data_IF_889196137511
#
_entry.id   IF_889196137511
#
_cell.length_a   1.000
_cell.length_b   1.000
_cell.length_c   1.000
_cell.angle_alpha   90.00
_cell.angle_beta   90.00
_cell.angle_gamma   90.00
#
_symmetry.space_group_name_H-M   'P 1'
#
loop_
_entity.id
_entity.type
_entity.pdbx_description
1 polymer ?
#
# COMPACT_ATOMS: atom_id res chain seq x y z
N UNK A 1 -38.36 -18.92 -14.58
CA UNK A 1 -37.46 -17.99 -14.81
C UNK A 1 -36.72 -17.63 -14.04
N UNK A 2 -35.51 -18.07 -14.64
CA UNK A 2 -33.93 -17.92 -13.80
C UNK A 2 -33.87 -16.89 -12.98
N UNK A 3 -33.92 -17.19 -11.11
CA UNK A 3 -33.60 -16.24 -10.61
C UNK A 3 -32.17 -16.01 -11.12
N UNK A 4 -31.90 -14.75 -11.23
CA UNK A 4 -30.51 -14.65 -11.58
C UNK A 4 -29.48 -14.66 -9.84
N UNK A 5 -29.03 -14.47 -9.52
CA UNK A 5 -27.65 -15.32 -8.67
C UNK A 5 -27.34 -14.18 -8.85
N UNK A 6 -27.69 -13.22 -7.77
CA UNK A 6 -26.61 -12.15 -7.74
C UNK A 6 -25.12 -13.00 -7.13
N UNK A 7 -24.34 -13.10 -7.77
CA UNK A 7 -23.04 -13.33 -7.65
C UNK A 7 -22.56 -12.24 -6.91
N UNK A 8 -22.64 -12.41 -5.79
CA UNK A 8 -22.13 -11.83 -4.52
C UNK A 8 -20.43 -11.73 -4.71
N UNK A 9 -19.36 -10.77 -4.51
CA UNK A 9 -18.10 -10.71 -4.76
C UNK A 9 -18.02 -11.11 -3.42
N UNK A 10 -17.99 -12.79 -3.40
CA UNK A 10 -17.37 -14.04 -1.91
C UNK A 10 -16.46 -14.14 -2.51
N UNK A 11 -15.91 -14.03 -3.49
CA UNK A 11 -15.25 -15.04 -4.60
C UNK A 11 -13.81 -14.56 -5.19
N UNK A 12 -13.05 -14.58 -4.12
CA UNK A 12 -11.59 -14.26 -4.34
C UNK A 12 -10.44 -13.42 -4.56
N UNK A 13 -9.85 -12.51 -3.74
CA UNK A 13 -9.20 -11.31 -4.04
C UNK A 13 -7.27 -11.98 -4.91
N UNK A 14 -7.30 -11.62 -5.96
CA UNK A 14 -6.13 -12.70 -6.40
C UNK A 14 -4.92 -10.84 -5.39
N UNK A 15 -3.60 -11.46 -5.27
CA UNK A 15 -2.71 -10.35 -4.65
C UNK A 15 -2.60 -9.12 -5.96
N UNK A 16 -1.87 -8.52 -5.19
CA UNK A 16 -1.57 -7.27 -5.43
C UNK A 16 -2.71 -6.03 -5.62
N UNK A 17 -2.61 -4.90 -5.65
CA UNK A 17 -3.91 -3.88 -6.41
C UNK A 17 -4.33 -3.40 -7.22
N UNK A 18 -4.89 -3.37 -7.54
CA UNK A 18 -5.54 -2.22 -8.95
C UNK A 18 -4.61 -1.56 -9.23
N UNK A 19 -3.93 -0.91 -10.52
CA UNK A 19 -3.33 0.04 -11.23
C UNK A 19 -4.48 1.39 -10.71
N UNK A 20 -3.93 2.68 -10.16
CA UNK A 20 -4.62 3.79 -10.38
C UNK A 20 -5.16 4.51 -11.62
N UNK A 21 -4.81 4.12 -13.14
CA UNK A 21 -4.71 4.66 -14.02
C UNK A 21 -4.96 4.06 -15.21
N UNK A 22 -5.46 3.37 -16.29
CA UNK A 22 -6.21 2.38 -17.10
C UNK A 22 -4.74 2.58 -18.02
N UNK A 23 -3.71 2.65 -17.86
CA UNK A 23 -2.56 2.70 -19.06
C UNK A 23 -2.42 1.41 -20.08
N UNK A 24 -2.81 0.24 -19.22
CA UNK A 24 -2.82 -0.86 -20.01
C UNK A 24 -4.04 -1.60 -20.83
N UNK A 25 -4.03 -1.70 -21.91
CA UNK A 25 -4.94 -2.40 -22.73
C UNK A 25 -6.10 -4.25 -22.04
N UNK A 26 -7.08 -3.62 -21.52
CA UNK A 26 -7.82 -4.62 -20.42
C UNK A 26 -8.22 -5.84 -21.44
N UNK A 27 -7.88 -6.85 -20.62
CA UNK A 27 -7.85 -8.45 -20.97
C UNK A 27 -9.43 -8.47 -20.87
N UNK A 28 -10.41 -7.94 -20.74
CA UNK A 28 -11.11 -8.24 -20.88
C UNK A 28 -12.56 -7.30 -20.28
N UNK A 29 -13.57 -7.14 -20.85
CA UNK A 29 -14.48 -5.84 -20.14
C UNK A 29 -15.43 -6.58 -19.35
N UNK A 30 -15.87 -6.06 -18.65
CA UNK A 30 -16.98 -6.43 -17.55
C UNK A 30 -16.30 -7.24 -16.16
N UNK A 31 -16.68 -7.53 -15.73
CA UNK A 31 -15.77 -8.12 -14.50
C UNK A 31 -16.75 -8.32 -13.35
N UNK A 32 -16.99 -9.13 -12.38
CA UNK A 32 -17.64 -8.76 -10.91
C UNK A 32 -16.37 -8.67 -10.16
N UNK A 33 -15.78 -9.82 -10.14
CA UNK A 33 -14.83 -10.52 -9.10
C UNK A 33 -12.99 -10.38 -9.71
N UNK A 34 -12.49 -10.77 -9.14
CA UNK A 34 -10.74 -11.04 -9.41
C UNK A 34 -10.69 -12.53 -10.36
N UNK A 35 -11.45 -12.90 -10.03
CA UNK A 35 -11.69 -14.55 -10.63
C UNK A 35 -12.20 -14.75 -11.47
N UNK A 36 -13.16 -13.56 -12.37
CA UNK A 36 -13.61 -13.86 -13.99
C UNK A 36 -12.49 -12.97 -14.96
N UNK A 37 -11.51 -12.68 -14.28
CA UNK A 37 -10.16 -12.35 -15.16
C UNK A 37 -9.75 -13.92 -14.83
N UNK A 38 -8.47 -13.77 -16.29
CA UNK A 38 -7.65 -14.86 -16.49
C UNK A 38 -6.28 -14.85 -15.58
N UNK A 39 -5.43 -15.18 -15.09
CA UNK A 39 -4.36 -15.08 -14.76
C UNK A 39 -4.36 -14.67 -13.84
N UNK A 40 -3.29 -13.67 -13.20
CA UNK A 40 -3.31 -12.58 -12.24
C UNK A 40 -4.03 -11.55 -12.39
N UNK A 41 -5.09 -11.71 -13.06
CA UNK A 41 -5.48 -10.18 -13.47
C UNK A 41 -6.65 -9.53 -12.43
N UNK A 42 -6.71 -8.90 -12.26
CA UNK A 42 -7.74 -7.87 -11.21
C UNK A 42 -8.84 -7.29 -11.66
N UNK A 43 -9.59 -7.71 -10.91
CA UNK A 43 -10.99 -6.82 -11.56
C UNK A 43 -11.04 -5.69 -11.06
N UNK A 44 -11.24 -4.55 -11.81
CA UNK A 44 -10.52 -3.07 -11.28
C UNK A 44 -11.53 -1.86 -11.87
N UNK A 45 -12.35 -1.64 -11.39
CA UNK A 45 -13.19 0.01 -11.30
C UNK A 45 -12.53 0.94 -11.64
N UNK A 46 -13.19 1.14 -13.45
CA UNK A 46 -12.69 2.72 -13.32
C UNK A 46 -13.81 3.40 -13.86
N UNK A 47 -13.91 4.69 -14.19
CA UNK A 47 -14.50 5.32 -14.59
C UNK A 47 -15.87 4.85 -16.01
N UNK A 48 -14.85 4.28 -16.35
CA UNK A 48 -15.59 2.98 -17.94
C UNK A 48 -16.64 1.87 -17.36
N UNK A 49 -16.27 1.46 -16.33
CA UNK A 49 -16.72 0.65 -16.28
C UNK A 49 -15.58 -0.47 -15.23
N UNK A 50 -16.02 -1.75 -14.40
CA UNK A 50 -14.99 -3.30 -14.37
C UNK A 50 -14.31 -3.52 -15.60
N UNK A 51 -13.38 -3.50 -15.23
CA UNK A 51 -12.20 -4.35 -16.94
C UNK A 51 -11.26 -5.59 -15.81
N UNK A 52 -10.83 -6.22 -16.46
CA UNK A 52 -9.72 -7.13 -15.61
C UNK A 52 -8.31 -6.43 -16.50
N UNK A 53 -7.49 -6.34 -15.71
CA UNK A 53 -6.37 -5.95 -15.52
C UNK A 53 -4.96 -6.73 -14.85
N UNK A 54 -4.30 -6.77 -15.58
CA UNK A 54 -2.52 -6.94 -14.56
C UNK A 54 -2.85 -6.02 -13.12
N UNK A 55 -2.30 -6.52 -12.37
CA UNK A 55 -1.94 -5.92 -10.80
C UNK A 55 -1.01 -5.11 -10.59
N UNK A 56 -1.07 -3.65 -10.61
CA UNK A 56 -0.17 -2.56 -10.56
C UNK A 56 1.31 -3.06 -9.52
N UNK A 57 1.92 -2.82 -11.03
CA UNK A 57 3.53 -2.75 -10.35
C UNK A 57 3.75 -2.07 -9.17
N UNK A 58 4.47 -3.22 -8.38
CA UNK A 58 5.38 -2.67 -7.03
C UNK A 58 6.41 -3.32 -6.56
N UNK A 59 7.28 -2.05 -6.62
CA UNK A 59 8.63 -2.22 -6.19
C UNK A 59 8.79 -2.66 -4.46
N UNK A 60 10.05 -3.30 -4.19
CA UNK A 60 10.48 -4.01 -3.03
C UNK A 60 10.32 -2.37 -2.05
N UNK A 61 10.21 -3.08 -0.36
CA UNK A 61 10.15 -1.50 0.27
C UNK A 61 8.86 -0.79 0.60
N UNK A 62 8.56 -0.41 1.57
CA UNK A 62 7.60 0.29 2.31
C UNK A 62 7.39 1.57 2.66
N UNK A 63 6.46 1.97 2.08
CA UNK A 63 6.24 3.71 1.90
C UNK A 63 6.49 4.08 3.52
N UNK A 64 7.24 5.19 3.58
CA UNK A 64 7.34 5.46 4.94
C UNK A 64 6.28 6.41 5.47
N UNK A 65 5.75 6.40 6.88
CA UNK A 65 4.84 6.42 7.31
C UNK A 65 4.91 7.97 7.40
N UNK A 66 4.28 9.30 6.14
CA UNK A 66 4.82 10.49 6.39
C UNK A 66 3.74 11.66 7.76
N UNK A 67 4.39 12.07 8.02
CA UNK A 67 3.73 13.22 8.58
C UNK A 67 2.40 14.13 7.76
N UNK A 68 1.01 13.78 7.93
CA UNK A 68 0.26 14.15 7.34
C UNK A 68 0.53 15.87 7.27
N UNK A 69 0.08 16.29 5.62
CA UNK A 69 -0.20 17.52 5.75
C UNK A 69 0.98 18.70 4.99
N UNK A 70 2.15 18.59 4.81
CA UNK A 70 3.70 19.02 4.34
C UNK A 70 3.68 18.18 2.35
N UNK A 71 2.85 18.15 2.09
CA UNK A 71 2.93 17.88 0.56
C UNK A 71 2.43 18.63 -0.58
N UNK A 72 2.39 18.78 -1.70
CA UNK A 72 1.42 19.23 -2.53
C UNK A 72 0.23 18.23 -3.13
N UNK A 73 -0.21 18.61 -3.03
CA UNK A 73 -2.06 17.86 -3.63
C UNK A 73 -2.07 17.56 -5.04
N UNK A 74 -1.06 16.68 -5.59
CA UNK A 74 -0.75 16.55 -7.01
C UNK A 74 -0.32 14.96 -7.14
N UNK A 75 -0.79 14.50 -8.07
CA UNK A 75 -0.89 12.89 -8.86
C UNK A 75 0.42 13.01 -9.63
N UNK A 76 1.90 12.80 -9.21
CA UNK A 76 2.89 12.68 -10.07
C UNK A 76 3.70 11.49 -9.93
N UNK A 77 2.48 10.14 -9.66
CA UNK A 77 2.70 9.01 -10.14
C UNK A 77 1.61 8.11 -10.03
N UNK A 78 1.05 7.32 -10.62
CA UNK A 78 0.50 6.55 -10.55
C UNK A 78 0.34 5.41 -9.93
N UNK A 79 1.43 4.38 -9.66
CA UNK A 79 2.06 3.21 -9.53
C UNK A 79 3.49 3.35 -9.24
N UNK A 80 4.81 2.19 -9.02
CA UNK A 80 5.56 2.25 -8.60
C UNK A 80 6.76 2.51 -9.62
N UNK A 81 6.10 2.30 -10.99
CA UNK A 81 6.89 1.76 -12.59
C UNK A 81 7.04 3.28 -12.49
N UNK A 82 5.69 4.21 -12.51
CA UNK A 82 6.29 6.01 -12.55
C UNK A 82 7.46 6.31 -11.75
N UNK A 83 8.07 5.87 -11.06
CA UNK A 83 9.00 6.38 -10.02
C UNK A 83 10.42 6.12 -10.43
N UNK A 84 11.66 6.72 -10.47
CA UNK A 84 12.71 6.65 -10.83
C UNK A 84 13.38 5.54 -9.49
N UNK A 85 14.41 5.13 -10.11
CA UNK A 85 15.31 3.60 -9.06
C UNK A 85 14.73 3.26 -8.74
N UNK A 86 14.47 3.03 -7.30
CA UNK A 86 13.70 2.08 -6.08
C UNK A 86 12.74 3.08 -6.03
N UNK A 87 12.38 3.96 -6.12
CA UNK A 87 11.43 5.05 -5.26
C UNK A 87 10.26 4.74 -5.40
N UNK A 88 9.28 4.24 -4.39
CA UNK A 88 7.71 4.03 -5.02
C UNK A 88 6.70 4.77 -4.62
N UNK A 89 5.71 5.09 -5.02
CA UNK A 89 4.66 5.74 -5.39
C UNK A 89 3.28 5.65 -4.04
N UNK A 90 3.76 6.65 -3.32
CA UNK A 90 3.78 6.80 -1.73
C UNK A 90 2.71 7.98 -1.84
N UNK A 91 1.33 7.97 -1.10
CA UNK A 91 0.61 8.43 -0.89
C UNK A 91 0.62 9.76 0.51
N UNK A 92 0.62 11.01 -0.20
CA UNK A 92 1.30 11.43 0.76
C UNK A 92 0.20 12.58 1.74
N UNK A 93 -0.83 12.04 1.89
CA UNK A 93 -1.98 12.53 2.37
C UNK A 93 -3.00 12.99 1.57
N UNK A 94 -3.35 13.43 0.62
CA UNK A 94 -4.03 13.78 -0.76
C UNK A 94 -3.60 13.45 -1.67
N UNK A 95 -2.51 13.53 -2.30
CA UNK A 95 -1.91 13.44 -3.86
C UNK A 95 -0.84 12.11 -3.59
N UNK A 96 0.04 11.62 -4.38
CA UNK A 96 0.65 10.26 -4.69
C UNK A 96 2.19 11.31 -5.38
N UNK A 97 3.39 10.91 -4.69
CA UNK A 97 5.36 11.27 -4.50
C UNK A 97 5.73 9.99 -4.68
N UNK A 98 6.59 10.10 -5.71
CA UNK A 98 7.66 9.07 -5.52
C UNK A 98 8.34 9.50 -4.44
N UNK A 99 8.50 8.08 -3.33
CA UNK A 99 9.29 8.63 -2.09
C UNK A 99 10.32 6.99 -2.06
N UNK A 100 11.27 7.52 -1.57
CA UNK A 100 12.37 6.56 -1.24
C UNK A 100 11.54 5.47 -0.33
N UNK A 101 11.67 4.09 -0.35
CA UNK A 101 11.29 2.98 0.36
C UNK A 101 11.93 3.19 1.63
N UNK A 102 11.47 2.32 2.89
CA UNK A 102 12.54 1.83 3.80
C UNK A 102 12.02 0.14 3.91
N UNK A 103 13.36 -0.59 4.10
CA UNK A 103 13.40 -2.22 4.74
C UNK A 103 12.29 -2.25 6.02
N UNK A 104 11.76 -2.75 5.70
CA UNK A 104 11.02 -3.25 7.36
C UNK A 104 11.96 -4.51 8.01
N UNK A 105 12.53 -4.10 9.04
CA UNK A 105 13.25 -4.67 10.05
C UNK A 105 12.80 -6.29 10.48
N UNK A 106 13.52 -6.87 10.90
CA UNK A 106 12.86 -8.42 11.21
C UNK A 106 12.49 -8.24 12.55
N UNK A 107 11.58 -9.27 12.99
CA UNK A 107 11.36 -9.37 14.68
C UNK A 107 9.84 -8.59 14.61
N UNK A 108 9.14 -8.43 15.79
CA UNK A 108 7.87 -7.73 16.57
C UNK A 108 8.25 -7.04 17.10
N UNK A 109 7.63 -5.89 17.36
CA UNK A 109 7.47 -4.94 19.11
C UNK A 109 6.87 -5.86 20.20
N UNK A 110 7.94 -5.52 21.25
CA UNK A 110 7.34 -6.19 22.85
C UNK A 110 6.04 -4.89 22.75
N UNK A 111 5.11 -5.67 23.62
CA UNK A 111 4.47 -4.73 24.47
C UNK A 111 4.96 -3.53 25.01
N UNK A 112 3.87 -2.27 24.74
CA UNK A 112 4.41 -0.82 24.33
C UNK A 112 4.68 -0.95 26.26
N UNK A 113 5.98 -0.43 26.77
CA UNK A 113 6.36 0.29 27.78
C UNK A 113 5.67 0.99 28.30
N UNK A 114 5.56 1.39 29.44
CA UNK A 114 4.31 2.64 30.24
C UNK A 114 5.78 3.85 30.29
N UNK A 115 5.41 4.40 29.64
CA UNK A 115 6.70 5.90 29.43
C UNK A 115 6.21 7.04 29.94
N UNK A 116 6.02 8.13 30.80
CA UNK A 116 5.94 9.04 31.27
C UNK A 116 5.65 10.58 30.28
N UNK A 117 6.95 10.30 29.18
CA UNK A 117 7.07 11.23 28.03
C UNK A 117 6.45 10.65 27.30
N UNK A 118 5.64 11.80 26.08
CA UNK A 118 4.86 11.40 25.07
C UNK A 118 5.70 11.89 23.95
N UNK A 119 6.36 11.53 22.99
CA UNK A 119 7.25 12.28 22.15
C UNK A 119 6.92 11.12 20.65
N UNK A 120 7.20 11.37 19.49
CA UNK A 120 7.11 10.61 18.48
C UNK A 120 8.99 10.59 18.13
N UNK A 121 9.48 9.52 18.44
CA UNK A 121 10.71 9.67 18.32
C UNK A 121 11.56 8.98 17.11
N UNK A 122 11.09 8.31 16.27
CA UNK A 122 10.84 7.56 14.97
C UNK A 122 9.32 7.70 14.60
N UNK A 123 9.20 6.81 13.19
CA UNK A 123 8.27 6.81 12.45
C UNK A 123 8.15 5.56 11.88
N UNK A 124 9.49 4.93 11.19
CA UNK A 124 9.78 3.48 11.18
C UNK A 124 10.95 3.05 11.44
N UNK A 125 11.42 1.62 11.25
CA UNK A 125 12.11 0.71 11.71
C UNK A 125 13.94 1.25 11.41
N UNK A 126 13.63 1.63 9.97
CA UNK A 126 14.98 1.78 8.68
C UNK A 126 15.37 3.38 10.13
N UNK A 127 14.81 4.07 10.72
CA UNK A 127 15.14 5.28 11.47
C UNK A 127 16.19 5.10 13.04
N UNK A 128 15.67 3.60 13.63
CA UNK A 128 16.25 3.29 14.37
C UNK A 128 17.75 2.40 14.36
N UNK A 129 18.78 2.65 15.01
CA UNK A 129 20.12 1.90 14.74
C UNK A 129 19.94 0.63 14.67
N UNK A 130 20.61 -0.59 14.33
CA UNK A 130 20.71 -1.85 14.78
C UNK A 130 19.43 -2.84 14.23
N UNK A 131 19.01 -4.12 14.76
CA UNK A 131 17.73 -4.41 14.38
C UNK A 131 16.47 -3.54 15.14
N UNK A 132 17.14 -2.69 15.80
CA UNK A 132 15.60 -2.03 16.56
C UNK A 132 14.68 -1.18 16.04
N UNK A 133 13.78 -1.67 15.88
CA UNK A 133 12.24 -1.18 15.61
C UNK A 133 11.75 -0.29 16.31
N UNK A 134 10.87 0.89 15.32
CA UNK A 134 10.23 1.77 15.61
C UNK A 134 8.46 1.37 16.12
N UNK A 135 8.39 1.36 18.01
CA UNK A 135 7.56 0.63 18.30
C UNK A 135 6.75 1.79 19.24
N UNK A 136 5.59 1.51 19.24
CA UNK A 136 4.62 2.21 19.69
C UNK A 136 4.61 2.27 21.49
N UNK A 137 4.74 3.25 22.08
CA UNK A 137 4.52 3.56 23.34
C UNK A 137 3.67 4.00 24.15
N UNK A 138 3.19 4.29 25.21
CA UNK A 138 1.96 5.00 25.78
C UNK A 138 1.20 5.94 25.00
N UNK A 139 2.22 6.86 24.58
CA UNK A 139 1.83 8.18 23.78
C UNK A 139 2.68 8.35 22.41
N UNK A 140 3.50 7.62 21.77
CA UNK A 140 4.15 7.98 20.64
C UNK A 140 4.69 6.67 19.69
N UNK A 141 5.80 6.88 19.54
CA UNK A 141 6.43 5.99 19.16
C UNK A 141 8.23 6.13 19.16
N UNK A 142 9.05 4.67 19.96
CA UNK A 142 10.72 4.73 20.18
C UNK A 142 11.29 3.51 19.70
N UNK A 143 12.46 3.61 19.49
CA UNK A 143 13.26 2.08 19.34
C UNK A 143 13.39 1.52 20.24
N UNK A 144 12.81 0.22 19.72
CA UNK A 144 13.08 -0.64 20.82
C UNK A 144 13.32 -1.69 20.14
N UNK A 145 13.91 -2.80 20.87
CA UNK A 145 14.52 -4.08 20.65
C UNK A 145 13.32 -5.48 20.43
N UNK A 146 14.03 -6.13 19.33
CA UNK A 146 12.27 -6.51 18.35
C UNK A 146 12.31 -8.25 19.68
N UNK A 147 11.01 -8.43 19.65
CA UNK A 147 10.84 -10.11 20.16
C UNK A 147 10.88 -11.61 19.21
#
# INVERSE_FOLDING_TARGET
IQQAEKKLCVVVFKAGHCPRKLTVVPSSRACVCDDDCAGDHKCCVFDCGAVCVPPAFTKPGVCPRRKWGSGMCAEYCSDDSDCPNNEKCCHNGCGHECTAPYTVKPGRCTKPKGTPMCAEYCYHDGQCPGEQKCCQTTCGHACSEPC
#
